data_IF_783872812062
#
_entry.id   IF_783872812062
#
_cell.length_a   1.000
_cell.length_b   1.000
_cell.length_c   1.000
_cell.angle_alpha   90.00
_cell.angle_beta   90.00
_cell.angle_gamma   90.00
#
_symmetry.space_group_name_H-M   'P 1'
#
loop_
_entity.id
_entity.type
_entity.pdbx_description
1 polymer ?
#
# COMPACT_ATOMS: atom_id res chain seq x y z
N UNK A 1 16.98 -3.27 10.65
CA UNK A 1 17.45 -3.98 9.18
C UNK A 1 15.11 -3.82 8.81
N UNK A 2 14.44 -4.89 9.18
CA UNK A 2 13.20 -4.97 8.78
C UNK A 2 12.43 -3.50 8.27
N UNK A 3 13.07 -2.48 9.34
CA UNK A 3 12.85 -0.87 8.78
C UNK A 3 13.29 -0.55 7.35
N UNK A 4 14.61 -0.73 7.25
CA UNK A 4 15.12 -0.59 5.99
C UNK A 4 14.14 -1.65 4.98
N UNK A 5 13.96 -2.65 5.25
CA UNK A 5 13.71 -3.54 3.89
C UNK A 5 12.05 -2.86 3.63
N UNK A 6 11.65 -2.09 4.45
CA UNK A 6 10.07 -1.89 4.25
C UNK A 6 10.01 -1.01 3.55
N UNK A 7 11.16 0.04 4.31
CA UNK A 7 11.36 1.33 3.16
C UNK A 7 11.60 0.69 1.21
N UNK A 8 12.80 0.31 0.97
CA UNK A 8 12.86 -0.26 0.28
C UNK A 8 11.76 -0.44 -0.81
N UNK A 9 11.03 -1.56 -0.03
CA UNK A 9 9.67 -2.08 -0.26
C UNK A 9 8.34 -1.37 -1.07
N UNK A 10 8.13 -0.43 -0.45
CA UNK A 10 7.54 1.03 -0.84
C UNK A 10 8.28 1.56 -1.37
N UNK A 11 9.18 2.00 -1.92
CA UNK A 11 10.21 2.95 -3.04
C UNK A 11 10.31 2.17 -4.27
N UNK A 12 10.45 0.68 -3.97
CA UNK A 12 9.97 -0.27 -5.28
C UNK A 12 8.30 -0.66 -5.99
N UNK A 13 7.68 -0.35 -5.50
CA UNK A 13 6.13 0.23 -5.22
C UNK A 13 5.98 0.95 -5.97
N UNK A 14 6.36 1.81 -5.40
CA UNK A 14 6.39 3.86 -5.67
C UNK A 14 6.77 4.14 -7.40
N UNK A 15 7.93 3.08 -7.85
CA UNK A 15 8.39 3.24 -8.71
C UNK A 15 7.50 2.09 -10.07
N UNK A 16 7.19 0.85 -9.49
CA UNK A 16 6.26 0.13 -10.33
C UNK A 16 5.25 1.02 -10.23
N UNK A 17 4.29 1.95 -9.20
CA UNK A 17 3.48 2.58 -10.40
C UNK A 17 3.64 3.28 -11.14
N UNK A 18 4.48 3.75 -11.06
CA UNK A 18 5.37 5.26 -11.99
C UNK A 18 5.19 4.60 -13.19
N UNK A 19 5.93 3.30 -13.63
CA UNK A 19 6.33 2.60 -14.54
C UNK A 19 4.52 2.07 -15.04
N UNK A 20 3.39 1.69 -14.59
CA UNK A 20 2.39 1.28 -14.72
C UNK A 20 1.40 2.28 -14.99
N UNK A 21 1.60 3.16 -14.52
CA UNK A 21 1.18 4.72 -15.36
C UNK A 21 1.93 5.09 -16.28
N UNK A 22 3.12 5.52 -16.35
CA UNK A 22 3.46 5.31 -17.88
C UNK A 22 2.98 4.65 -18.81
N UNK A 23 2.83 3.45 -18.74
CA UNK A 23 2.46 2.22 -19.68
C UNK A 23 0.62 2.44 -19.84
N UNK A 24 0.13 3.48 -18.82
CA UNK A 24 -1.73 3.83 -18.86
C UNK A 24 -2.18 2.57 -18.44
N UNK A 25 -1.74 1.66 -17.71
CA UNK A 25 -2.57 0.70 -17.11
C UNK A 25 -3.52 0.92 -15.94
N UNK A 26 -4.63 0.67 -16.19
CA UNK A 26 -5.65 1.30 -15.10
C UNK A 26 -5.61 0.38 -13.89
N UNK A 27 -4.34 1.85 -12.93
CA UNK A 27 -4.63 0.55 -11.32
C UNK A 27 -5.33 0.48 -10.36
N UNK A 28 -6.29 1.89 -10.33
CA UNK A 28 -7.55 1.50 -9.53
C UNK A 28 -8.75 0.58 -10.10
N UNK A 29 -8.83 -0.02 -11.49
CA UNK A 29 -9.75 -0.78 -12.26
C UNK A 29 -8.98 -2.25 -11.86
N UNK A 30 -7.94 -2.30 -11.94
CA UNK A 30 -6.91 -3.66 -11.15
C UNK A 30 -7.35 -3.84 -9.61
N UNK A 31 -7.04 -2.71 -8.89
CA UNK A 31 -7.61 -2.94 -7.35
C UNK A 31 -9.10 -2.88 -7.51
N UNK A 32 -10.06 -2.35 -7.95
CA UNK A 32 -11.35 -2.83 -7.98
C UNK A 32 -12.11 -3.73 -8.10
N UNK A 33 -11.02 -4.92 -9.26
CA UNK A 33 -11.76 -6.13 -9.53
C UNK A 33 -11.95 -6.90 -8.60
N UNK A 34 -12.80 -7.21 -8.61
CA UNK A 34 -12.99 -8.94 -7.45
C UNK A 34 -12.88 -10.23 -7.89
N UNK A 35 -11.85 -10.17 -9.14
CA UNK A 35 -11.18 -11.10 -9.51
C UNK A 35 -9.72 -11.58 -8.74
N UNK A 36 -9.06 -10.38 -9.17
CA UNK A 36 -8.03 -9.79 -8.10
C UNK A 36 -8.00 -9.80 -6.60
N UNK A 37 -9.30 -10.07 -5.77
CA UNK A 37 -8.89 -9.90 -4.61
C UNK A 37 -7.78 -11.04 -3.95
N UNK A 38 -7.69 -12.09 -4.71
CA UNK A 38 -6.19 -12.49 -3.44
C UNK A 38 -5.40 -12.33 -4.31
N UNK A 39 -4.96 -12.38 -5.78
CA UNK A 39 -3.78 -11.27 -5.36
C UNK A 39 -3.04 -9.89 -4.36
N UNK A 40 -4.27 -9.62 -4.68
CA UNK A 40 -4.37 -8.20 -3.05
C UNK A 40 -3.97 -8.18 -2.29
N UNK A 41 -4.42 -9.27 -1.93
CA UNK A 41 -4.01 -10.41 -0.64
C UNK A 41 -2.71 -10.48 -0.41
N UNK A 42 -2.06 -11.45 -1.30
CA UNK A 42 -1.15 -11.26 -1.45
C UNK A 42 -0.09 -10.40 -1.38
N UNK A 43 -0.02 -9.57 -2.07
CA UNK A 43 0.71 -8.21 -2.44
C UNK A 43 0.61 -7.78 -0.84
N UNK A 44 -0.78 -7.66 -0.34
CA UNK A 44 -0.57 -6.96 1.16
C UNK A 44 0.14 -7.76 2.25
N UNK A 45 0.45 -8.91 1.93
CA UNK A 45 1.04 -9.89 3.17
C UNK A 45 2.07 -9.18 3.24
N UNK A 46 3.24 -9.49 2.53
CA UNK A 46 4.43 -9.10 3.16
C UNK A 46 5.20 -7.22 4.04
N UNK A 47 3.99 -6.54 3.18
CA UNK A 47 4.11 -5.36 4.04
C UNK A 47 3.38 -5.43 5.37
N UNK A 48 1.95 -6.09 5.83
CA UNK A 48 1.86 -6.65 6.94
C UNK A 48 2.36 -7.51 7.74
N UNK A 49 3.97 -8.60 7.21
CA UNK A 49 4.20 -9.19 8.25
C UNK A 49 6.34 -8.03 8.51
N UNK A 50 6.04 -7.57 7.54
CA UNK A 50 7.65 -6.86 7.78
C UNK A 50 7.72 -5.62 8.48
N UNK A 51 6.22 -4.51 8.58
CA UNK A 51 5.76 -4.01 9.35
C UNK A 51 5.96 -4.04 10.91
N UNK A 52 5.29 -5.48 11.11
CA UNK A 52 5.16 -6.11 12.14
C UNK A 52 6.63 -5.92 13.07
N UNK A 53 7.33 -6.88 11.98
CA UNK A 53 9.03 -7.26 12.26
C UNK A 53 9.38 -6.07 12.60
N UNK A 54 9.47 -5.01 11.90
CA UNK A 54 9.77 -3.43 12.19
C UNK A 54 9.77 -2.64 13.20
N UNK A 55 8.35 -2.54 13.57
CA UNK A 55 7.82 -2.52 14.75
C UNK A 55 8.03 -3.35 15.90
N UNK A 56 8.78 -4.53 15.98
CA UNK A 56 9.69 -5.80 17.10
C UNK A 56 10.22 -5.17 17.38
N UNK A 57 11.17 -4.83 16.48
CA UNK A 57 12.62 -4.54 16.34
C UNK A 57 13.01 -2.45 16.96
N UNK A 58 12.18 -1.79 15.64
CA UNK A 58 12.55 -0.51 16.57
C UNK A 58 11.46 0.03 17.72
N UNK A 59 10.60 -0.54 18.29
CA UNK A 59 9.79 -0.03 18.85
C UNK A 59 9.01 1.20 18.69
N UNK A 60 8.89 1.86 17.25
CA UNK A 60 8.64 2.79 16.46
C UNK A 60 7.37 3.17 16.56
N UNK A 61 6.27 4.11 16.91
CA UNK A 61 4.61 3.86 16.30
C UNK A 61 4.48 4.39 14.93
N UNK A 62 5.26 4.49 14.28
CA UNK A 62 5.14 4.52 12.63
C UNK A 62 5.47 3.85 11.85
N UNK A 63 5.57 2.03 12.68
CA UNK A 63 5.77 1.22 12.37
C UNK A 63 4.07 0.89 12.36
N UNK A 64 3.76 0.76 13.87
CA UNK A 64 2.35 0.00 13.64
C UNK A 64 1.68 1.25 13.14
N UNK A 65 1.51 2.41 12.32
CA UNK A 65 0.34 3.07 11.89
C UNK A 65 0.56 2.24 10.19
N UNK A 66 1.72 2.02 9.50
CA UNK A 66 1.73 0.94 8.77
C UNK A 66 0.79 -0.16 8.96
N UNK A 67 1.27 -0.77 9.41
CA UNK A 67 0.57 -2.39 10.44
C UNK A 67 -1.13 -2.47 10.15
N UNK A 68 -1.71 -1.39 10.65
CA UNK A 68 -2.63 -1.22 10.97
C UNK A 68 -3.49 -0.78 9.44
N UNK A 69 -2.80 -0.37 8.80
CA UNK A 69 -3.07 0.51 7.30
C UNK A 69 -3.33 -1.30 6.65
N UNK A 70 -1.83 -1.89 6.81
CA UNK A 70 -2.14 -2.98 5.78
C UNK A 70 -3.75 -4.27 6.24
N UNK A 71 -3.45 -4.34 7.73
CA UNK A 71 -4.75 -5.11 8.59
C UNK A 71 -5.85 -4.52 8.43
N UNK A 72 -6.22 -3.25 8.09
CA UNK A 72 -7.61 -2.77 7.87
C UNK A 72 -7.73 -3.14 6.52
N UNK A 73 -6.65 -2.93 5.64
CA UNK A 73 -6.84 -3.07 4.16
C UNK A 73 -7.04 -4.24 3.80
N UNK A 74 -6.70 -5.37 4.61
CA UNK A 74 -6.66 -6.77 4.25
C UNK A 74 -7.90 -7.36 5.04
N UNK A 75 -8.26 -6.86 6.13
CA UNK A 75 -9.35 -7.10 7.03
C UNK A 75 -10.59 -7.09 5.96
N UNK A 76 -10.66 -5.38 5.38
CA UNK A 76 -11.81 -5.00 4.38
C UNK A 76 -12.19 -6.08 3.12
N UNK A 77 -11.21 -6.57 2.54
CA UNK A 77 -11.25 -7.45 1.57
C UNK A 77 -11.03 -8.94 1.79
N UNK A 78 -11.32 -9.14 3.05
CA UNK A 78 -11.35 -10.44 3.23
C UNK A 78 -13.12 -10.91 4.02
N UNK A 79 -13.48 -9.50 5.42
CA UNK A 79 -14.36 -9.79 6.38
C UNK A 79 -15.73 -9.06 5.30
N UNK A 80 -15.45 -7.94 4.74
CA UNK A 80 -16.40 -7.23 4.36
C UNK A 80 -16.00 -6.16 2.39
N UNK A 81 -15.78 -8.13 1.51
CA UNK A 81 -15.49 -7.48 0.24
C UNK A 81 -15.73 -6.56 -0.60
N UNK A 82 -17.64 -6.56 -0.18
CA UNK A 82 -18.86 -5.94 -1.01
C UNK A 82 -18.53 -3.88 -0.88
N UNK A 83 -18.44 -4.18 0.34
CA UNK A 83 -17.93 -2.26 1.03
C UNK A 83 -16.53 -2.17 -0.05
N UNK A 84 -15.65 -2.87 0.22
CA UNK A 84 -14.26 -2.61 -0.76
C UNK A 84 -14.62 -2.17 -1.86
N UNK A 85 -15.61 -3.21 -2.79
CA UNK A 85 -16.14 -2.54 -3.98
C UNK A 85 -16.50 -1.99 -4.54
N UNK A 86 -17.34 -1.27 -3.90
CA UNK A 86 -18.88 -0.36 -3.73
C UNK A 86 -17.98 0.80 -3.44
N UNK A 87 -16.94 1.36 -3.01
CA UNK A 87 -16.27 2.40 -2.98
C UNK A 87 -15.25 2.68 -4.23
N UNK A 88 -15.26 1.83 -5.00
CA UNK A 88 -15.35 1.97 -6.53
C UNK A 88 -16.00 3.37 -7.19
N UNK A 89 -17.12 3.39 -6.51
CA UNK A 89 -17.92 4.54 -7.58
C UNK A 89 -17.92 6.13 -6.81
N UNK A 90 -17.40 5.81 -5.39
CA UNK A 90 -16.57 7.09 -5.14
C UNK A 90 -15.91 7.94 -5.78
N UNK A 91 -14.58 6.20 -5.52
CA UNK A 91 -13.27 6.80 -6.26
C UNK A 91 -13.16 7.64 -7.94
N UNK A 92 -14.31 6.77 -9.19
CA UNK A 92 -14.57 7.30 -10.21
C UNK A 92 -14.92 8.81 -10.04
N UNK A 93 -15.30 9.71 -8.97
CA UNK A 93 -15.80 10.51 -9.14
C UNK A 93 -14.24 11.82 -8.85
N UNK A 94 -13.20 11.05 -8.56
CA UNK A 94 -11.92 11.60 -8.55
C UNK A 94 -11.24 11.76 -9.52
N UNK A 95 -10.47 12.56 -9.72
CA UNK A 95 -9.85 12.29 -11.36
C UNK A 95 -8.78 11.58 -11.00
N UNK A 96 -8.29 10.61 -12.11
CA UNK A 96 -7.48 9.37 -12.56
C UNK A 96 -5.73 10.02 -12.44
N UNK A 97 -5.56 11.08 -12.33
CA UNK A 97 -4.34 11.47 -12.54
C UNK A 97 -3.79 12.05 -11.26
N UNK A 98 -4.67 12.46 -10.75
CA UNK A 98 -4.81 13.05 -9.25
C UNK A 98 -4.75 11.75 -8.62
N UNK A 99 -5.99 10.76 -8.38
CA UNK A 99 -5.44 9.69 -7.45
C UNK A 99 -3.77 8.36 -7.69
N UNK A 100 -3.40 8.57 -9.45
CA UNK A 100 -2.41 8.01 -9.65
C UNK A 100 -1.31 8.70 -8.39
N UNK A 101 -0.76 10.12 -8.94
CA UNK A 101 0.17 10.94 -8.33
C UNK A 101 0.31 10.74 -6.56
N UNK A 102 -0.99 10.55 -6.03
CA UNK A 102 -1.70 10.66 -4.89
C UNK A 102 -1.15 9.27 -3.96
N UNK A 103 -1.41 8.25 -4.88
CA UNK A 103 -0.60 6.82 -4.59
C UNK A 103 0.60 6.82 -4.88
N UNK A 104 0.78 7.39 -5.66
CA UNK A 104 3.21 7.24 -5.96
C UNK A 104 3.57 8.41 -4.88
N UNK A 105 3.32 9.21 -4.30
CA UNK A 105 3.69 10.19 -3.53
C UNK A 105 3.36 9.69 -2.32
N UNK A 106 2.35 8.86 -1.61
CA UNK A 106 2.34 8.20 -0.21
C UNK A 106 2.82 7.03 -0.09
N UNK A 107 3.38 6.54 -1.24
CA UNK A 107 3.86 5.33 -1.25
C UNK A 107 5.51 5.70 -0.90
N UNK A 108 6.06 6.55 -1.59
CA UNK A 108 7.36 7.24 -1.81
C UNK A 108 7.55 7.54 -0.75
N UNK A 109 6.76 8.73 0.34
CA UNK A 109 6.67 9.22 1.50
C UNK A 109 6.96 7.99 2.74
N UNK A 110 5.90 7.25 2.65
CA UNK A 110 6.51 6.34 3.46
C UNK A 110 7.24 5.15 3.40
N UNK A 111 7.74 4.70 2.18
CA UNK A 111 8.98 4.70 1.93
C UNK A 111 10.30 5.45 2.68
N UNK A 112 9.78 6.65 2.38
CA UNK A 112 11.41 7.48 2.91
C UNK A 112 11.38 7.78 4.45
N UNK A 113 10.68 7.40 4.99
CA UNK A 113 9.86 7.85 6.11
C UNK A 113 10.43 6.20 6.91
N UNK A 114 9.71 4.91 6.22
CA UNK A 114 10.42 3.81 7.24
C UNK A 114 12.44 4.08 6.95
N UNK A 115 13.21 4.20 6.11
CA UNK A 115 14.17 3.93 5.93
C UNK A 115 15.00 5.63 6.74
N UNK A 116 14.30 6.87 7.55
CA UNK A 116 14.87 7.90 8.12
C UNK A 116 14.51 7.32 10.11
N UNK A 117 13.83 6.71 10.03
CA UNK A 117 13.43 5.65 10.80
C UNK A 117 14.27 4.50 11.35
N UNK A 118 14.97 3.83 10.16
CA UNK A 118 15.93 2.90 10.07
C UNK A 118 17.22 3.68 10.61
N UNK A 119 17.46 4.58 10.31
CA UNK A 119 18.29 5.55 10.06
C UNK A 119 18.80 5.69 11.92
N UNK A 120 17.70 6.45 12.02
CA UNK A 120 18.13 7.25 14.02
C UNK A 120 17.61 6.58 14.84
#
# INVERSE_FOLDING_TARGET
MFAFILGCLYLICALLYLWLIKEKFNIFGFIYNPSNRKFLLILDAPFLLISFAAFLQEAHWFFLLIFFMHAFNSMALLLKPQIFYQSKDEMKLMDENYLNNFLVILTSAVGIGCLLVSYL
#
